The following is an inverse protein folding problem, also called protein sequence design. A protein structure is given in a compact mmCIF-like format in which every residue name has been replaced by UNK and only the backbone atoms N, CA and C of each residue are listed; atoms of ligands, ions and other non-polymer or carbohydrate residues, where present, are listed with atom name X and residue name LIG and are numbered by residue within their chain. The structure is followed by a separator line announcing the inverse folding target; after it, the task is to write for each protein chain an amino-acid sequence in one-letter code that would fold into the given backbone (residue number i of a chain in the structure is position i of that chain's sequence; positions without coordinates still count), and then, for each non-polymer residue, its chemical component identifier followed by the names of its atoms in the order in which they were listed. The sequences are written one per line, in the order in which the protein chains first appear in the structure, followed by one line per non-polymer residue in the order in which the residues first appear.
data_IF_642006898989
#
_entry.id   IF_642006898989
#
_cell.length_a   1.000
_cell.length_b   1.000
_cell.length_c   1.000
_cell.angle_alpha   90.00
_cell.angle_beta   90.00
_cell.angle_gamma   90.00
#
_symmetry.space_group_name_H-M   'P 1'
#
loop_
_entity.id
_entity.type
_entity.pdbx_description
1 polymer ?
#
# COMPACT_ATOMS: atom_id res chain seq x y z
N UNK A 1 4.21 -28.96 -7.94
CA UNK A 1 4.42 -27.31 -7.16
C UNK A 1 3.19 -26.50 -7.23
N UNK A 2 3.30 -25.99 -5.87
CA UNK A 2 1.59 -25.01 -5.66
C UNK A 2 2.07 -23.81 -6.11
N UNK A 3 1.53 -22.75 -6.98
CA UNK A 3 2.09 -21.57 -7.51
C UNK A 3 2.05 -20.60 -6.66
N UNK A 4 1.83 -20.81 -4.98
CA UNK A 4 2.34 -20.27 -3.44
C UNK A 4 3.77 -20.88 -3.24
N UNK A 5 4.27 -21.70 -4.00
CA UNK A 5 5.69 -22.13 -3.61
C UNK A 5 6.79 -21.21 -4.74
N UNK A 6 6.12 -20.75 -5.30
CA UNK A 6 7.48 -20.10 -5.99
C UNK A 6 7.51 -18.76 -5.62
N UNK A 7 8.77 -18.58 -5.32
CA UNK A 7 9.94 -17.55 -4.82
C UNK A 7 9.61 -15.49 -5.57
N UNK A 8 8.45 -15.75 -6.54
CA UNK A 8 8.22 -14.66 -7.90
C UNK A 8 7.11 -14.44 -7.39
N UNK A 9 6.13 -15.36 -6.65
CA UNK A 9 4.65 -15.16 -6.28
C UNK A 9 4.70 -14.52 -4.87
N UNK A 10 5.20 -14.99 -4.13
CA UNK A 10 5.68 -14.96 -2.65
C UNK A 10 6.96 -15.03 -1.54
N UNK A 11 7.26 -13.88 -1.67
CA UNK A 11 8.38 -13.36 -1.13
C UNK A 11 8.55 -14.57 0.24
N UNK A 12 9.93 -14.39 0.85
CA UNK A 12 9.52 -15.13 2.40
C UNK A 12 9.25 -14.73 3.46
N UNK A 13 8.91 -13.02 3.10
CA UNK A 13 8.63 -11.95 3.53
C UNK A 13 6.83 -12.00 4.38
N UNK A 14 6.00 -12.00 3.22
CA UNK A 14 4.63 -11.76 2.73
C UNK A 14 4.09 -13.12 2.56
N UNK A 15 4.70 -14.55 2.34
CA UNK A 15 3.85 -15.39 2.38
C UNK A 15 2.68 -16.17 3.24
N UNK A 16 1.30 -16.76 2.97
CA UNK A 16 0.18 -17.16 4.36
C UNK A 16 1.15 -18.31 4.58
N UNK A 17 2.48 -18.82 3.75
CA UNK A 17 2.91 -20.17 4.81
C UNK A 17 3.70 -19.41 5.72
N UNK A 18 4.33 -18.82 5.86
CA UNK A 18 4.96 -18.19 6.62
C UNK A 18 4.58 -17.44 8.08
N UNK A 19 2.98 -17.24 7.70
CA UNK A 19 2.13 -16.82 8.53
C UNK A 19 1.68 -18.25 9.57
N UNK A 20 1.21 -19.30 8.66
CA UNK A 20 0.92 -20.34 9.39
C UNK A 20 2.04 -21.32 10.08
N UNK A 21 3.23 -21.63 9.51
CA UNK A 21 4.19 -21.74 10.35
C UNK A 21 5.00 -20.87 11.43
N UNK A 22 4.49 -19.51 11.29
CA UNK A 22 4.72 -18.78 12.61
C UNK A 22 3.71 -18.92 13.47
N UNK A 23 2.35 -19.10 13.04
CA UNK A 23 1.36 -19.91 13.95
C UNK A 23 1.52 -20.89 14.72
N UNK A 24 1.85 -21.43 14.33
CA UNK A 24 2.46 -23.17 14.71
C UNK A 24 2.58 -23.25 16.10
N UNK A 25 4.44 -22.11 15.51
CA UNK A 25 4.95 -22.05 16.86
C UNK A 25 4.26 -21.20 18.23
N UNK A 26 3.67 -20.10 17.78
CA UNK A 26 2.75 -19.36 18.66
C UNK A 26 2.21 -20.44 19.38
N UNK A 27 1.40 -21.18 19.11
CA UNK A 27 0.24 -22.00 19.56
C UNK A 27 1.39 -23.20 20.31
N UNK A 28 2.29 -23.58 20.03
CA UNK A 28 3.34 -24.67 21.21
C UNK A 28 4.26 -23.92 22.09
N UNK A 29 3.45 -22.27 22.34
CA UNK A 29 4.26 -21.45 23.23
C UNK A 29 5.61 -21.55 22.93
N UNK A 30 6.22 -20.90 21.63
CA UNK A 30 7.24 -20.68 21.43
C UNK A 30 7.53 -19.38 20.56
N UNK A 31 8.42 -18.70 20.94
CA UNK A 31 8.62 -17.33 20.58
C UNK A 31 8.79 -17.16 18.39
N UNK A 32 8.12 -16.67 18.01
CA UNK A 32 7.56 -17.02 16.16
C UNK A 32 9.23 -16.19 16.03
N UNK A 33 9.67 -14.83 17.16
CA UNK A 33 10.34 -14.26 16.31
C UNK A 33 12.15 -14.57 17.07
N UNK A 34 11.84 -15.97 17.23
CA UNK A 34 13.51 -16.17 17.71
C UNK A 34 14.19 -17.01 16.59
N UNK A 35 13.74 -16.72 15.87
CA UNK A 35 13.94 -17.11 14.23
C UNK A 35 13.74 -16.09 12.87
N UNK A 36 14.28 -16.60 11.96
CA UNK A 36 14.11 -16.10 10.49
C UNK A 36 12.62 -16.81 9.73
N UNK A 37 11.66 -16.61 10.49
CA UNK A 37 10.44 -17.41 10.13
C UNK A 37 9.25 -16.48 9.69
N UNK A 38 9.40 -15.28 10.63
CA UNK A 38 8.08 -14.60 10.70
C UNK A 38 8.61 -13.05 11.27
N UNK A 39 8.29 -12.21 10.16
CA UNK A 39 8.38 -10.78 10.21
C UNK A 39 7.27 -10.03 9.64
N UNK A 40 6.10 -10.16 10.41
CA UNK A 40 5.59 -9.28 10.70
C UNK A 40 4.76 -9.13 12.32
N UNK A 41 4.17 -7.64 12.64
CA UNK A 41 3.97 -7.44 13.66
C UNK A 41 3.32 -8.25 14.49
N UNK A 42 3.20 -8.29 16.05
CA UNK A 42 2.64 -9.29 16.60
C UNK A 42 0.79 -9.10 16.88
N UNK A 43 0.47 -8.41 16.63
CA UNK A 43 -1.09 -7.85 16.75
C UNK A 43 -1.65 -8.74 15.24
N UNK A 44 -1.33 -8.52 14.23
CA UNK A 44 -1.33 -9.19 12.64
C UNK A 44 -1.16 -10.31 13.06
N UNK A 45 -0.05 -10.92 13.45
CA UNK A 45 -0.14 -12.29 14.33
C UNK A 45 -1.22 -12.99 14.95
N UNK A 46 -1.83 -12.19 15.74
CA UNK A 46 -3.43 -12.66 16.61
C UNK A 46 -4.73 -12.13 15.49
N UNK A 47 -4.04 -11.31 14.78
CA UNK A 47 -5.36 -11.32 13.52
C UNK A 47 -5.59 -12.47 12.80
N UNK A 48 -4.58 -13.45 12.17
CA UNK A 48 -4.50 -14.46 11.49
C UNK A 48 -4.66 -15.30 12.71
N UNK A 49 -4.43 -15.55 13.46
CA UNK A 49 -4.50 -16.89 14.76
C UNK A 49 -6.40 -16.45 14.51
N UNK A 50 -6.58 -15.64 15.10
CA UNK A 50 -8.31 -15.55 15.21
C UNK A 50 -9.26 -15.74 13.78
N UNK A 51 -8.67 -15.23 12.22
CA UNK A 51 -8.98 -15.77 11.42
C UNK A 51 -8.85 -16.74 11.15
N UNK A 52 -8.31 -17.98 10.84
CA UNK A 52 -7.75 -19.33 11.07
C UNK A 52 -8.68 -19.75 12.15
N UNK A 53 -9.08 -19.33 13.02
CA UNK A 53 -9.55 -20.07 13.81
C UNK A 53 -11.15 -19.91 13.67
N UNK A 54 -11.47 -18.91 13.27
CA UNK A 54 -12.70 -18.50 13.23
C UNK A 54 -13.21 -18.86 12.00
N UNK A 55 -12.37 -19.11 10.40
CA UNK A 55 -12.84 -19.80 9.51
C UNK A 55 -12.11 -20.69 8.87
N UNK A 56 -12.71 -21.93 8.11
CA UNK A 56 -12.50 -22.74 7.84
C UNK A 56 -11.18 -22.69 6.50
N UNK A 57 -10.49 -23.73 6.51
CA UNK A 57 -9.29 -23.41 5.64
C UNK A 57 -9.28 -22.93 3.97
N UNK A 58 -10.73 -23.98 3.71
CA UNK A 58 -11.50 -23.58 2.48
C UNK A 58 -12.19 -22.17 2.12
N UNK A 59 -12.31 -21.37 3.01
CA UNK A 59 -12.71 -20.45 3.07
C UNK A 59 -11.49 -19.55 2.92
N UNK A 60 -10.15 -19.35 3.48
CA UNK A 60 -9.65 -18.32 3.37
C UNK A 60 -8.92 -17.48 1.97
N UNK A 61 -9.03 -18.47 0.62
CA UNK A 61 -8.83 -18.06 -0.62
C UNK A 61 -9.72 -17.12 -0.61
N UNK A 62 -10.81 -17.32 -0.80
CA UNK A 62 -12.16 -16.68 -0.74
C UNK A 62 -12.36 -15.31 0.13
N UNK A 63 -11.80 -15.49 0.83
CA UNK A 63 -11.26 -14.15 1.56
C UNK A 63 -10.17 -13.13 0.99
N UNK A 64 -9.26 -13.81 0.46
CA UNK A 64 -8.33 -13.21 -0.71
C UNK A 64 -8.80 -12.41 -1.24
N UNK A 65 -9.64 -13.13 -2.32
CA UNK A 65 -10.21 -12.79 -3.29
C UNK A 65 -11.56 -11.55 -3.11
N UNK A 66 -12.02 -11.83 -2.54
CA UNK A 66 -12.87 -10.80 -1.83
C UNK A 66 -11.91 -9.21 -1.12
N UNK A 67 -11.40 -9.63 -0.66
CA UNK A 67 -10.50 -8.99 -0.12
C UNK A 67 -9.84 -7.76 -1.53
N UNK A 68 -9.05 -8.14 -2.54
CA UNK A 68 -8.67 -8.23 -3.72
C UNK A 68 -10.00 -6.86 -4.41
N UNK A 69 -10.68 -7.56 -4.37
CA UNK A 69 -12.28 -6.56 -5.32
C UNK A 69 -12.91 -5.77 -4.71
N UNK A 70 -12.50 -5.76 -3.08
CA UNK A 70 -13.05 -4.63 -2.44
C UNK A 70 -11.92 -3.77 -2.51
N UNK A 71 -10.51 -4.14 -2.63
CA UNK A 71 -9.25 -3.07 -2.95
C UNK A 71 -9.99 -2.10 -4.11
N UNK A 72 -10.15 -3.15 -5.34
CA UNK A 72 -10.21 -2.84 -6.74
C UNK A 72 -11.72 -1.59 -6.50
N UNK A 73 -12.60 -1.72 -5.98
CA UNK A 73 -13.54 -1.11 -5.97
C UNK A 73 -13.77 0.34 -5.01
N UNK A 74 -12.51 0.22 -3.80
CA UNK A 74 -12.48 1.61 -2.62
C UNK A 74 -11.17 2.48 -4.01
N UNK A 75 -10.44 1.76 -4.58
CA UNK A 75 -9.41 2.83 -5.93
C UNK A 75 -10.71 3.27 -7.20
N UNK A 76 -11.76 2.83 -7.72
CA UNK A 76 -12.77 3.11 -8.24
C UNK A 76 -13.31 4.24 -7.96
N UNK A 77 -13.80 4.07 -6.93
CA UNK A 77 -14.46 5.04 -6.09
C UNK A 77 -13.66 6.32 -5.47
N UNK A 78 -12.71 6.32 -5.01
CA UNK A 78 -11.14 6.98 -4.82
C UNK A 78 -11.24 8.34 -6.19
N UNK A 79 -10.83 7.42 -7.28
CA UNK A 79 -10.85 7.83 -8.47
C UNK A 79 -11.97 8.94 -9.17
N UNK A 80 -13.12 8.17 -8.85
CA UNK A 80 -14.36 8.86 -9.34
C UNK A 80 -14.44 10.19 -8.58
N UNK A 81 -14.67 10.27 -7.14
CA UNK A 81 -14.72 11.08 -6.49
C UNK A 81 -13.44 12.27 -6.48
N UNK A 82 -11.96 11.73 -6.62
CA UNK A 82 -10.76 12.90 -7.03
C UNK A 82 -10.92 13.70 -8.40
N UNK A 83 -11.89 13.04 -9.40
CA UNK A 83 -11.84 13.37 -10.66
C UNK A 83 -12.95 14.45 -10.80
N UNK A 84 -13.80 13.96 -10.04
CA UNK A 84 -15.27 14.68 -10.02
C UNK A 84 -14.71 16.42 -9.07
N UNK A 85 -13.82 16.01 -8.41
CA UNK A 85 -13.46 17.27 -7.57
C UNK A 85 -12.58 18.42 -9.06
N UNK A 86 -11.19 17.46 -9.32
CA UNK A 86 -10.83 18.04 -9.97
C UNK A 86 -11.68 18.83 -11.53
N UNK A 87 -12.64 18.38 -11.81
CA UNK A 87 -13.43 18.80 -12.91
C UNK A 87 -14.25 20.33 -12.16
N UNK A 88 -14.76 20.19 -11.15
CA UNK A 88 -15.07 20.94 -10.54
C UNK A 88 -14.08 22.43 -10.11
N UNK A 89 -13.11 22.21 -9.91
CA UNK A 89 -12.18 22.92 -9.88
C UNK A 89 -11.89 24.04 -10.93
N UNK A 90 -11.65 22.87 -12.27
CA UNK A 90 -11.30 23.35 -13.49
C UNK A 90 -12.33 24.19 -14.05
N UNK A 91 -13.22 23.63 -13.62
CA UNK A 91 -14.63 25.02 -13.82
C UNK A 91 -14.52 25.93 -13.16
N UNK A 92 -14.01 26.25 -11.89
CA UNK A 92 -13.63 27.50 -11.38
C UNK A 92 -12.55 28.72 -11.84
N UNK A 93 -12.01 27.92 -12.30
CA UNK A 93 -10.76 28.28 -13.44
C UNK A 93 -10.85 29.27 -14.38
N UNK A 94 -10.96 30.90 -14.68
CA UNK A 94 -10.88 30.82 -16.38
C UNK A 94 -9.73 30.32 -16.82
N UNK A 95 -9.95 29.92 -17.83
CA UNK A 95 -8.73 29.18 -18.77
C UNK A 95 -9.09 30.39 -20.07
N UNK A 96 -7.72 30.55 -20.78
CA UNK A 96 -7.37 30.93 -21.78
C UNK A 96 -7.75 30.53 -22.72
N UNK A 97 -8.66 30.99 -24.04
CA UNK A 97 -8.74 30.18 -24.86
C UNK A 97 -7.74 29.10 -25.83
N UNK A 98 -6.51 28.83 -25.52
CA UNK A 98 -5.70 27.70 -25.78
C UNK A 98 -6.03 26.80 -25.38
N UNK A 99 -6.61 26.85 -24.13
CA UNK A 99 -6.30 25.53 -23.24
C UNK A 99 -7.66 24.62 -23.64
N UNK A 100 -8.77 24.78 -24.51
CA UNK A 100 -9.93 24.03 -24.84
C UNK A 100 -9.67 22.95 -25.39
N UNK A 101 -8.72 22.29 -25.85
CA UNK A 101 -8.38 21.11 -26.33
C UNK A 101 -8.20 20.10 -25.02
N UNK A 102 -7.85 20.65 -23.70
CA UNK A 102 -7.33 20.06 -22.65
C UNK A 102 -8.84 20.10 -21.61
N UNK A 103 -9.76 19.91 -21.68
CA UNK A 103 -11.08 20.24 -21.16
C UNK A 103 -11.41 18.83 -20.37
N UNK A 104 -11.13 18.15 -18.93
CA UNK A 104 -11.56 17.54 -18.14
C UNK A 104 -12.81 17.11 -18.44
N UNK A 105 -13.62 16.69 -18.97
CA UNK A 105 -14.98 16.42 -19.66
C UNK A 105 -15.87 15.71 -18.47
N UNK A 106 -16.85 16.09 -17.82
CA UNK A 106 -17.99 14.73 -17.39
C UNK A 106 -17.42 13.63 -18.13
N UNK A 107 -18.11 13.19 -19.23
CA UNK A 107 -17.44 12.16 -19.97
C UNK A 107 -16.69 11.24 -19.39
N UNK A 108 -15.32 12.25 -19.20
CA UNK A 108 -14.18 11.04 -17.97
C UNK A 108 -14.32 10.61 -17.33
N UNK A 109 -15.16 11.69 -16.29
CA UNK A 109 -15.07 11.27 -15.23
C UNK A 109 -16.41 9.67 -14.41
N UNK A 110 -16.92 9.44 -15.53
CA UNK A 110 -17.29 7.91 -15.27
C UNK A 110 -16.51 6.93 -16.24
N UNK A 111 -16.01 7.43 -17.38
CA UNK A 111 -15.02 6.29 -17.72
C UNK A 111 -13.34 5.92 -17.32
N UNK A 112 -13.01 7.13 -16.16
CA UNK A 112 -12.11 6.78 -15.38
C UNK A 112 -11.75 5.88 -14.30
N UNK A 113 -12.89 5.25 -13.55
CA UNK A 113 -13.39 4.71 -12.77
C UNK A 113 -13.39 3.37 -12.69
N UNK A 114 -13.92 3.37 -14.22
CA UNK A 114 -14.05 2.01 -14.84
C UNK A 114 -12.75 1.53 -15.65
N UNK A 115 -11.84 2.69 -15.94
CA UNK A 115 -10.43 1.99 -16.41
C UNK A 115 -9.57 1.88 -15.24
N UNK A 116 -9.78 2.34 -14.39
CA UNK A 116 -8.84 2.28 -12.48
C UNK A 116 -9.58 0.66 -12.33
N UNK A 117 -10.45 0.13 -12.26
CA UNK A 117 -11.22 -1.11 -11.47
C UNK A 117 -10.53 -2.25 -12.69
N UNK A 118 -10.59 -1.90 -14.20
CA UNK A 118 -9.90 -2.96 -15.35
C UNK A 118 -8.45 -3.24 -15.01
N UNK A 119 -8.28 -2.02 -14.64
CA UNK A 119 -6.00 -2.24 -15.09
C UNK A 119 -6.11 -2.30 -13.16
N UNK A 120 -6.72 -1.88 -12.55
CA UNK A 120 -6.10 -3.12 -11.34
C UNK A 120 -6.44 -4.38 -11.71
N UNK A 121 -7.31 -4.89 -11.81
CA UNK A 121 -8.45 -6.60 -11.91
C UNK A 121 -7.37 -6.79 -13.02
N UNK A 122 -6.74 -6.20 -13.86
CA UNK A 122 -6.07 -7.20 -14.82
C UNK A 122 -4.55 -6.83 -14.54
N UNK A 123 -4.18 -6.63 -13.76
CA UNK A 123 -2.91 -6.76 -13.68
C UNK A 123 -1.94 -7.56 -13.14
N UNK A 124 -1.20 -7.88 -13.97
CA UNK A 124 -0.71 -9.61 -13.41
C UNK A 124 -0.04 -9.55 -12.05
N UNK A 125 0.03 -8.37 -11.09
CA UNK A 125 0.88 -8.12 -10.28
C UNK A 125 -0.71 -8.51 -9.19
N UNK A 126 -1.68 -7.87 -9.13
CA UNK A 126 -2.61 -7.96 -8.32
C UNK A 126 -3.33 -9.38 -8.58
N UNK A 127 -3.57 -10.09 -9.69
CA UNK A 127 -3.83 -11.39 -10.19
C UNK A 127 -2.80 -12.15 -9.13
N UNK A 128 -1.13 -12.25 -8.99
CA UNK A 128 -0.17 -13.32 -8.66
C UNK A 128 -0.15 -12.83 -7.07
N UNK A 129 -0.44 -11.53 -6.98
CA UNK A 129 -0.65 -11.22 -4.80
C UNK A 129 -2.08 -11.94 -4.17
N UNK A 130 -2.87 -12.07 -4.94
CA UNK A 130 -4.01 -12.97 -5.21
C UNK A 130 -3.93 -14.54 -4.85
N UNK A 131 -3.31 -15.25 -5.85
CA UNK A 131 -3.54 -16.45 -5.75
C UNK A 131 -2.15 -16.91 -5.15
N UNK A 132 -1.29 -16.09 -4.87
CA UNK A 132 -0.05 -16.44 -4.20
C UNK A 132 0.06 -16.59 -2.25
N UNK A 133 -1.68 -16.04 -2.13
CA UNK A 133 -2.46 -15.42 -0.86
C UNK A 133 -1.31 -14.83 0.02
N UNK A 134 -0.67 -13.68 -0.56
CA UNK A 134 0.26 -13.06 -0.22
C UNK A 134 -0.29 -11.68 0.77
N UNK A 135 0.10 -11.98 2.06
CA UNK A 135 -0.49 -11.04 2.56
C UNK A 135 -0.18 -9.43 2.11
N UNK A 136 0.25 -8.98 1.30
CA UNK A 136 0.89 -7.60 0.74
C UNK A 136 -0.71 -7.54 0.52
N UNK A 137 -1.55 -8.33 -0.04
CA UNK A 137 -2.89 -7.75 -0.84
C UNK A 137 -3.55 -7.16 0.56
N UNK A 138 -3.40 -7.43 1.48
CA UNK A 138 -3.83 -6.33 3.12
C UNK A 138 -3.07 -5.25 3.36
N UNK A 139 -1.98 -4.84 2.85
CA UNK A 139 -1.46 -3.95 2.63
C UNK A 139 -2.24 -2.81 1.42
N UNK A 140 -2.42 -3.72 0.06
CA UNK A 140 -2.94 -2.88 -0.84
C UNK A 140 -4.32 -2.59 -0.72
N UNK A 141 -5.16 -3.20 0.41
CA UNK A 141 -6.41 -2.86 0.80
C UNK A 141 -6.26 -1.45 2.01
N UNK A 142 -5.45 -1.63 2.85
CA UNK A 142 -5.24 -0.50 3.84
C UNK A 142 -4.78 0.43 2.61
N UNK A 143 -4.22 0.99 1.99
CA UNK A 143 -3.46 1.49 1.08
C UNK A 143 -4.50 2.39 0.32
N UNK A 144 -5.53 1.14 -0.40
CA UNK A 144 -7.09 1.76 -0.56
C UNK A 144 -7.60 2.48 0.08
N UNK A 145 -8.21 2.23 0.97
CA UNK A 145 -8.96 2.79 2.01
C UNK A 145 -8.36 3.73 2.69
N UNK A 146 -7.57 3.87 2.94
CA UNK A 146 -6.60 5.43 3.44
C UNK A 146 -7.04 6.26 1.93
N UNK A 147 -6.47 6.12 1.13
CA UNK A 147 -6.69 6.98 -0.20
C UNK A 147 -8.32 7.14 -0.31
N UNK A 148 -9.15 6.37 -0.13
CA UNK A 148 -10.67 6.59 -0.38
C UNK A 148 -11.09 7.27 0.62
N UNK A 149 -10.69 7.01 1.89
CA UNK A 149 -11.23 7.95 3.52
C UNK A 149 -10.83 9.58 3.69
N UNK A 150 -9.49 9.40 2.96
CA UNK A 150 -8.64 10.83 2.67
C UNK A 150 -9.28 11.41 1.41
N UNK A 151 -9.84 11.23 0.00
CA UNK A 151 -10.29 12.23 -1.15
C UNK A 151 -12.20 12.30 -0.38
N UNK A 152 -12.69 11.27 0.16
CA UNK A 152 -13.76 11.21 0.98
C UNK A 152 -13.84 12.50 2.23
N UNK A 153 -12.88 12.78 2.57
CA UNK A 153 -12.40 13.85 3.74
C UNK A 153 -12.67 13.15 5.08
N UNK A 154 -12.69 12.26 5.59
CA UNK A 154 -12.54 11.42 6.41
C UNK A 154 -11.08 11.43 7.18
N UNK A 155 -10.47 12.91 7.38
CA UNK A 155 -9.03 12.53 8.02
C UNK A 155 -8.57 11.58 9.20
N UNK A 156 -9.54 11.49 10.29
CA UNK A 156 -9.29 10.37 11.49
C UNK A 156 -9.49 9.12 10.60
N UNK A 157 -10.44 8.97 10.08
CA UNK A 157 -10.03 7.43 9.77
C UNK A 157 -9.48 7.42 8.86
N UNK A 158 -8.67 8.29 8.02
CA UNK A 158 -7.47 7.85 6.99
C UNK A 158 -6.13 8.13 8.19
N UNK A 159 -6.08 8.79 8.61
CA UNK A 159 -4.91 8.88 10.01
C UNK A 159 -4.82 7.70 10.90
N UNK A 160 -5.89 6.99 11.02
CA UNK A 160 -5.60 5.41 11.63
C UNK A 160 -5.23 4.63 10.75
N UNK A 161 -5.83 4.56 9.60
CA UNK A 161 -5.45 3.54 8.47
C UNK A 161 -3.99 3.45 8.16
N UNK A 162 -3.54 4.69 7.63
CA UNK A 162 -2.33 5.24 7.78
C UNK A 162 -1.13 4.91 8.49
N UNK A 163 -1.23 4.76 9.90
CA UNK A 163 -0.89 3.90 11.17
C UNK A 163 -1.20 2.87 11.33
N UNK A 164 -1.90 2.09 11.10
CA UNK A 164 -2.05 0.73 10.93
C UNK A 164 -1.27 0.17 10.11
N UNK A 165 -1.25 0.86 8.31
CA UNK A 165 -0.65 0.65 7.77
C UNK A 165 1.15 0.40 7.82
N UNK A 166 1.77 1.73 8.51
CA UNK A 166 3.07 2.22 8.93
C UNK A 166 3.11 1.34 10.09
N UNK A 167 2.33 0.69 10.68
CA UNK A 167 2.54 -0.29 11.63
C UNK A 167 3.28 -1.61 10.80
N UNK A 168 2.39 -2.25 10.34
CA UNK A 168 2.39 -3.79 9.29
C UNK A 168 3.85 -3.29 8.39
N UNK A 169 4.21 -2.13 7.39
CA UNK A 169 5.12 -1.87 6.64
C UNK A 169 5.23 -0.35 7.05
N UNK A 170 6.80 -0.12 7.23
CA UNK A 170 7.25 1.33 7.53
C UNK A 170 7.12 2.28 5.97
N UNK A 171 7.19 1.99 4.95
CA UNK A 171 7.42 2.79 4.26
C UNK A 171 5.42 3.64 4.12
N UNK A 172 4.57 3.59 4.20
CA UNK A 172 3.48 4.46 3.59
C UNK A 172 3.53 5.82 4.85
N UNK A 173 4.60 5.78 5.67
CA UNK A 173 4.50 6.70 6.59
C UNK A 173 5.21 8.69 5.10
N UNK A 174 5.29 7.85 4.20
CA UNK A 174 5.68 8.66 3.26
C UNK A 174 4.39 9.47 2.50
N UNK A 175 3.07 9.02 2.77
CA UNK A 175 2.13 9.70 2.50
C UNK A 175 1.80 10.29 3.62
N UNK A 176 2.28 10.27 4.43
CA UNK A 176 1.27 11.71 5.72
C UNK A 176 1.92 13.18 5.19
N UNK A 177 3.20 12.95 4.49
CA UNK A 177 3.58 14.54 4.28
C UNK A 177 2.62 14.91 3.10
N UNK A 178 2.21 14.19 1.81
CA UNK A 178 1.43 15.08 1.04
C UNK A 178 -0.14 15.08 1.68
N UNK A 179 -0.55 14.04 2.44
CA UNK A 179 -1.60 14.74 3.14
C UNK A 179 -1.57 15.54 4.38
N UNK A 180 -0.68 15.71 5.00
CA UNK A 180 -0.77 16.96 5.46
C UNK A 180 -0.75 17.69 4.61
N UNK A 181 -0.18 18.50 3.50
CA UNK A 181 0.61 19.65 3.09
C UNK A 181 -1.04 19.97 2.24
N UNK A 182 -1.76 18.72 1.59
CA UNK A 182 -2.91 18.80 0.81
C UNK A 182 -3.94 19.46 2.06
N UNK A 183 -4.55 19.38 3.03
CA UNK A 183 -5.63 19.31 4.16
C UNK A 183 -5.13 20.90 4.68
N UNK A 184 -3.90 21.29 4.98
CA UNK A 184 -3.19 22.34 5.28
C UNK A 184 -3.97 23.63 4.45
N UNK A 185 -3.65 23.17 3.31
CA UNK A 185 -3.91 24.32 1.94
C UNK A 185 -5.71 24.06 1.81
N UNK A 186 -6.19 23.26 1.74
CA UNK A 186 -7.60 22.88 1.70
C UNK A 186 -8.55 23.94 2.88
N UNK A 187 -7.94 23.78 4.33
CA UNK A 187 -8.42 24.08 5.64
C UNK A 187 -8.35 25.80 5.15
N UNK A 188 -6.43 25.92 5.13
CA UNK A 188 -6.50 27.49 5.22
C UNK A 188 -7.03 28.01 4.33
N UNK A 189 -7.67 27.67 2.71
CA UNK A 189 -8.45 28.21 1.52
C UNK A 189 -10.08 28.88 2.16
N UNK A 190 -10.62 27.89 3.14
CA UNK A 190 -11.78 27.43 3.33
C UNK A 190 -11.37 28.52 5.09
N UNK A 191 -10.96 28.79 5.74
CA UNK A 191 -10.93 29.27 7.27
C UNK A 191 -9.53 29.86 6.99
N UNK A 192 -9.81 30.02 8.84
CA UNK A 192 -8.39 30.90 9.34
C UNK A 192 -7.07 29.95 9.55
N UNK A 193 -5.42 30.62 9.22
CA UNK A 193 -4.54 29.85 9.36
C UNK A 193 -4.53 28.58 10.58
N UNK A 194 -4.65 29.29 11.56
CA UNK A 194 -5.47 28.77 13.21
C UNK A 194 -5.51 27.58 12.91
N UNK A 195 -6.72 27.23 12.44
CA UNK A 195 -7.37 25.79 12.21
C UNK A 195 -6.71 24.86 11.40
N UNK A 196 -6.84 25.78 10.30
CA UNK A 196 -5.83 24.60 9.38
C UNK A 196 -4.66 23.87 10.19
N UNK A 197 -3.61 25.02 10.88
CA UNK A 197 -2.71 24.25 12.23
C UNK A 197 -2.97 23.16 13.11
N UNK A 198 -4.34 23.86 13.77
CA UNK A 198 -5.06 22.28 14.63
C UNK A 198 -5.43 21.40 13.98
N UNK A 199 -6.18 21.45 12.41
CA UNK A 199 -6.20 20.00 12.08
C UNK A 199 -5.07 19.39 11.67
N UNK A 200 -4.12 20.11 11.12
CA UNK A 200 -2.67 19.45 10.52
C UNK A 200 -2.04 18.48 12.16
N UNK A 201 -2.26 19.70 13.73
CA UNK A 201 -1.56 18.90 14.52
C UNK A 201 -2.58 17.55 14.64
N UNK A 202 -4.21 17.92 15.01
CA UNK A 202 -4.87 16.75 15.33
C UNK A 202 -4.54 15.37 14.22
N UNK A 203 -3.97 15.59 12.89
CA UNK A 203 -4.01 14.47 12.05
C UNK A 203 -2.67 13.66 12.69
N UNK A 204 -1.68 14.68 12.92
CA UNK A 204 -0.31 14.11 13.76
C UNK A 204 -0.49 13.71 14.82
N UNK A 205 -0.79 13.92 15.80
CA UNK A 205 -1.23 13.63 16.96
C UNK A 205 -2.10 12.12 16.71
N UNK A 206 -3.19 11.83 16.24
CA UNK A 206 -4.07 10.79 15.58
C UNK A 206 -3.00 9.73 15.89
N UNK A 207 -2.32 9.74 14.33
CA UNK A 207 -1.63 9.37 13.37
C UNK A 207 -0.41 8.35 14.76
N UNK A 208 0.37 9.27 15.33
CA UNK A 208 1.27 8.96 16.50
C UNK A 208 0.55 8.25 17.79
N UNK A 209 -0.71 8.79 18.34
CA UNK A 209 -1.18 8.06 19.31
C UNK A 209 -1.54 6.38 18.82
N UNK A 210 -1.89 6.58 17.89
CA UNK A 210 -2.56 5.09 16.65
C UNK A 210 -1.35 4.28 16.84
N UNK A 211 -0.33 4.73 16.30
CA UNK A 211 0.70 4.25 15.97
C UNK A 211 1.41 3.40 17.44
N UNK A 212 1.66 4.07 18.19
CA UNK A 212 2.25 4.20 19.79
C UNK A 212 1.13 2.99 20.13
N UNK A 213 -0.26 3.47 20.46
CA UNK A 213 -1.07 2.12 20.98
C UNK A 213 -0.70 0.77 20.24
N UNK A 214 -0.85 0.71 18.83
CA UNK A 214 -0.04 -0.80 18.43
C UNK A 214 0.75 -1.17 18.89
N UNK A 215 2.27 -0.16 18.85
CA UNK A 215 3.20 -1.08 19.30
C UNK A 215 3.06 -1.40 20.84
N UNK A 216 2.92 -0.54 21.77
CA UNK A 216 2.42 -0.79 22.91
C UNK A 216 1.35 -2.02 23.33
N UNK A 217 0.33 -2.43 22.35
CA UNK A 217 -0.16 -3.59 22.40
C UNK A 217 -0.01 -4.58 21.99
N UNK A 218 1.58 -4.66 20.91
CA UNK A 218 2.37 -5.59 20.75
C UNK A 218 3.25 -6.37 21.92
N UNK A 219 3.47 -5.09 22.95
CA UNK A 219 4.97 -5.10 23.70
C UNK A 219 4.03 -5.91 24.57
N UNK A 220 2.46 -5.39 24.82
CA UNK A 220 1.82 -6.65 25.50
C UNK A 220 1.33 -7.86 25.68
N UNK A 221 1.28 -8.52 24.45
CA UNK A 221 1.37 -9.61 23.53
C UNK A 221 2.60 -10.33 23.70
N UNK A 222 4.01 -10.28 23.24
CA UNK A 222 5.01 -10.44 23.75
C UNK A 222 5.90 -10.52 24.58
N UNK A 223 5.90 -9.53 25.25
CA UNK A 223 6.41 -9.37 26.58
C UNK A 223 8.04 -8.82 26.31
N UNK A 224 8.19 -8.48 25.13
CA UNK A 224 9.16 -7.91 24.98
C UNK A 224 9.46 -7.04 23.61
N UNK A 225 10.64 -6.53 23.57
CA UNK A 225 10.30 -5.32 22.50
C UNK A 225 11.51 -6.18 21.30
N UNK A 226 11.49 -7.72 21.19
CA UNK A 226 12.44 -8.91 20.31
C UNK A 226 11.63 -8.17 18.96
N UNK A 227 10.32 -8.12 19.02
CA UNK A 227 9.84 -8.03 17.77
C UNK A 227 9.96 -7.21 16.56
N UNK A 228 10.51 -5.88 16.85
CA UNK A 228 10.86 -4.54 16.62
C UNK A 228 12.40 -4.90 15.69
N UNK A 229 12.90 -5.75 16.16
CA UNK A 229 14.17 -6.83 15.68
C UNK A 229 14.30 -7.21 14.40
N UNK A 230 13.03 -8.09 15.10
CA UNK A 230 12.70 -9.08 13.83
C UNK A 230 11.73 -8.79 12.53
N UNK A 231 11.14 -7.69 13.00
CA UNK A 231 10.11 -7.20 12.12
C UNK A 231 11.02 -5.78 11.18
N UNK A 232 11.00 -4.84 12.17
CA UNK A 232 11.67 -3.61 11.27
C UNK A 232 13.30 -3.76 10.80
N UNK A 233 13.66 -4.65 12.14
CA UNK A 233 15.45 -4.72 11.91
C UNK A 233 15.79 -5.27 10.77
N UNK A 234 14.92 -6.98 10.22
CA UNK A 234 14.99 -7.04 8.72
C UNK A 234 14.92 -6.12 7.45
N UNK A 235 14.22 -4.98 7.61
CA UNK A 235 14.05 -3.99 6.66
C UNK A 235 14.79 -3.22 6.67
N UNK A 236 15.24 -3.35 7.72
CA UNK A 236 16.85 -2.29 7.48
C UNK A 236 18.34 -2.70 7.84
N UNK A 237 18.33 -3.70 7.74
CA UNK A 237 19.33 -4.77 7.44
C UNK A 237 19.65 -5.79 6.11
N UNK A 238 18.44 -5.24 5.09
CA UNK A 238 18.28 -5.91 3.67
C UNK A 238 18.92 -7.66 3.62
N UNK A 239 18.57 -8.27 4.52
CA UNK A 239 19.25 -9.15 4.46
C UNK A 239 18.46 -10.46 3.10
N UNK A 240 17.85 -10.03 2.60
CA UNK A 240 16.82 -11.00 1.71
C UNK A 240 16.88 -9.87 0.22
N UNK A 241 18.13 -10.11 -0.56
CA UNK A 241 18.39 -9.91 -1.91
C UNK A 241 17.38 -10.73 -2.78
N UNK A 242 16.30 -11.03 -2.42
CA UNK A 242 15.45 -12.49 -3.24
C UNK A 242 14.72 -10.85 -4.17
N UNK A 243 15.21 -10.90 -5.81
CA UNK A 243 14.59 -10.66 -6.75
C UNK A 243 13.52 -9.71 -6.28
N UNK A 244 13.18 -8.54 -6.30
CA UNK A 244 11.81 -7.80 -6.41
C UNK A 244 11.93 -7.84 -8.39
N UNK A 245 10.35 -7.65 -8.14
CA UNK A 245 10.23 -7.47 -10.09
C UNK A 245 11.00 -6.76 -10.55
N UNK A 246 11.29 -5.05 -9.98
CA UNK A 246 12.00 -3.79 -10.66
C UNK A 246 13.23 -4.30 -10.53
N UNK A 247 13.85 -5.03 -9.95
CA UNK A 247 15.50 -5.45 -9.75
C UNK A 247 15.38 -6.60 -10.70
N UNK A 248 14.42 -7.56 -11.38
CA UNK A 248 14.69 -8.65 -12.16
C UNK A 248 14.59 -8.02 -13.68
N UNK A 249 13.25 -6.50 -13.58
CA UNK A 249 13.01 -5.53 -14.91
C UNK A 249 14.13 -5.18 -14.95
N UNK A 250 15.39 -4.94 -13.98
CA UNK A 250 16.61 -3.76 -14.39
C UNK A 250 17.72 -4.88 -14.67
N UNK A 251 17.11 -6.33 -14.40
CA UNK A 251 18.50 -6.89 -14.88
C UNK A 251 17.83 -7.39 -16.08
N UNK A 252 16.54 -7.75 -16.80
CA UNK A 252 16.13 -8.28 -18.09
C UNK A 252 16.62 -6.95 -19.00
N UNK A 253 16.46 -5.71 -18.79
CA UNK A 253 16.79 -4.49 -19.55
C UNK A 253 18.17 -4.36 -19.83
N UNK A 254 19.32 -4.81 -18.53
CA UNK A 254 20.30 -4.40 -18.98
C UNK A 254 21.14 -6.10 -19.63
N UNK A 255 20.58 -7.12 -19.74
CA UNK A 255 20.64 -8.23 -20.33
C UNK A 255 20.51 -8.49 -21.66
N UNK A 256 19.31 -7.80 -21.91
CA UNK A 256 19.18 -7.46 -23.20
C UNK A 256 19.84 -5.96 -24.11
N UNK A 257 20.39 -5.02 -22.82
CA UNK A 257 21.23 -4.24 -23.63
C UNK A 257 22.40 -4.49 -24.00
N UNK A 258 23.26 -5.49 -22.96
CA UNK A 258 24.19 -6.08 -23.16
C UNK A 258 24.26 -7.42 -24.40
N UNK A 259 23.63 -7.57 -24.68
CA UNK A 259 23.08 -8.66 -26.01
C UNK A 259 22.79 -7.81 -27.01
N UNK A 260 23.21 -6.87 -27.49
CA UNK A 260 22.86 -5.80 -28.47
C UNK A 260 21.05 -5.96 -29.18
N UNK A 261 20.11 -6.87 -28.78
CA UNK A 261 19.40 -7.34 -29.56
C UNK A 261 18.28 -6.09 -29.87
N UNK A 262 18.86 -4.91 -29.40
CA UNK A 262 18.17 -3.34 -29.62
C UNK A 262 19.16 -2.20 -29.91
N UNK A 263 19.93 -2.68 -30.69
CA UNK A 263 21.12 -1.44 -31.02
C UNK A 263 20.49 -0.86 -31.91
N UNK A 264 19.31 -1.03 -32.83
CA UNK A 264 18.73 -0.70 -34.25
C UNK A 264 18.17 0.82 -33.48
N UNK A 265 17.60 1.40 -32.92
CA UNK A 265 16.50 2.19 -32.30
C UNK A 265 17.00 3.63 -31.46
N UNK A 266 18.28 3.75 -31.80
CA UNK A 266 18.98 4.71 -30.87
C UNK A 266 19.21 5.95 -31.30
N UNK A 267 17.90 6.64 -31.98
CA UNK A 267 17.97 7.47 -32.73
C UNK A 267 16.37 8.30 -32.44
N UNK A 268 15.78 7.92 -31.16
CA UNK A 268 14.91 8.64 -30.87
C UNK A 268 14.26 9.05 -29.52
N UNK A 269 15.51 9.43 -28.57
CA UNK A 269 15.05 10.05 -27.85
C UNK A 269 16.55 11.13 -27.10
N UNK A 270 16.53 12.60 -27.30
CA UNK A 270 17.77 13.17 -26.66
C UNK A 270 18.57 12.42 -25.11
N UNK A 271 19.70 12.58 -25.21
CA UNK A 271 20.47 12.13 -23.47
C UNK A 271 21.09 13.43 -23.32
N UNK A 272 19.59 14.39 -22.20
CA UNK A 272 20.08 14.90 -21.28
C UNK A 272 18.57 14.84 -20.47
N UNK A 273 19.47 15.70 -19.41
CA UNK A 273 18.10 15.47 -18.21
C UNK A 273 18.44 14.70 -17.64
N UNK A 274 19.09 14.52 -16.44
CA UNK A 274 18.64 14.09 -14.99
C UNK A 274 19.80 13.26 -14.26
N UNK A 275 20.57 14.21 -14.00
CA UNK A 275 21.62 14.73 -12.45
C UNK A 275 21.61 15.83 -12.81
N UNK A 276 20.91 16.08 -11.25
CA UNK A 276 21.24 17.47 -10.40
C UNK A 276 19.79 17.43 -9.56
#
# INVERSE_FOLDING_TARGET
RSVSERVEVSTPMNSWRRVTEGLYLYRMQLSPYDGDIFHEPPLSLIMYDYVTKTMEKQWIPLLFIACDLVTALLLALGAKKSISYMVQREAQVKKAKSAKNITLTMKSADAVPKLVLAVYLLSLYSLLNCIGMATTLFSNFLLALDFASFVYGWWLIASVILAVETYKSFYPIMLLLPALLYLYEVKRSACSHRQASLLVSAVVITFLVTLGGLLYGSYLVTGSWQFLHSTYGCICAVPDLTPNIGVFWYFFTEVLNISGLFSGSSNLMPSSIWFH
#
